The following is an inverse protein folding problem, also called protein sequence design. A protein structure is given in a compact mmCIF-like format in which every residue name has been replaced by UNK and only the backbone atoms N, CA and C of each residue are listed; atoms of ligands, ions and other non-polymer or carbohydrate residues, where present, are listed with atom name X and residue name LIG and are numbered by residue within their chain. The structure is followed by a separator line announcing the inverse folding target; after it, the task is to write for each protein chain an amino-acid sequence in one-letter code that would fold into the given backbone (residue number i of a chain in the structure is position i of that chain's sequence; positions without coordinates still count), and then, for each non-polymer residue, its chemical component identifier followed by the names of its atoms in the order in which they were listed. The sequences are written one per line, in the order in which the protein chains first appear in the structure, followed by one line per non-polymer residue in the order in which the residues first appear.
data_IF_615794797102
#
_entry.id   IF_615794797102
#
_cell.length_a   1.000
_cell.length_b   1.000
_cell.length_c   1.000
_cell.angle_alpha   90.00
_cell.angle_beta   90.00
_cell.angle_gamma   90.00
#
_symmetry.space_group_name_H-M   'P 1'
#
loop_
_entity.id
_entity.type
_entity.pdbx_description
1 polymer ?
#
# COMPACT_ATOMS: atom_id res chain seq x y z
N UNK A 1 15.61 -3.37 -54.86
CA UNK A 1 14.48 -2.10 -54.05
C UNK A 1 14.87 -3.09 -52.63
N UNK A 2 15.93 -2.11 -52.01
CA UNK A 2 16.23 -2.73 -50.54
C UNK A 2 15.22 -2.07 -49.65
N UNK A 3 14.48 -2.46 -49.10
CA UNK A 3 13.96 -1.66 -47.64
C UNK A 3 14.86 -2.02 -46.42
N UNK A 4 15.35 -0.93 -45.65
CA UNK A 4 15.90 -1.36 -44.67
C UNK A 4 14.94 -1.39 -43.55
N UNK A 5 15.36 -2.39 -42.76
CA UNK A 5 14.61 -3.25 -41.76
C UNK A 5 14.71 -2.41 -40.41
N UNK A 6 13.22 -2.19 -39.86
CA UNK A 6 12.84 -1.11 -38.93
C UNK A 6 13.15 -1.95 -37.64
N UNK A 7 13.96 -1.64 -36.80
CA UNK A 7 14.22 -1.68 -35.17
C UNK A 7 13.14 -1.57 -34.79
N UNK A 8 12.51 -2.00 -33.80
CA UNK A 8 11.63 -1.49 -33.00
C UNK A 8 12.40 -0.99 -31.50
N UNK A 9 11.33 0.28 -31.58
CA UNK A 9 12.07 1.90 -30.35
C UNK A 9 11.73 0.85 -29.30
N UNK A 10 12.39 0.60 -28.29
CA UNK A 10 12.47 0.01 -27.17
C UNK A 10 12.11 1.48 -26.25
N UNK A 11 10.90 1.51 -26.28
CA UNK A 11 10.29 2.45 -25.07
C UNK A 11 10.83 2.43 -24.05
N UNK A 12 11.50 3.12 -23.70
CA UNK A 12 12.25 3.26 -22.10
C UNK A 12 10.70 3.57 -20.95
N UNK A 13 10.05 2.57 -20.69
CA UNK A 13 9.23 3.64 -19.39
C UNK A 13 10.04 4.54 -18.75
N UNK A 14 9.64 5.66 -18.56
CA UNK A 14 10.30 6.48 -17.03
C UNK A 14 10.52 5.74 -16.26
N UNK A 15 11.89 5.95 -15.50
CA UNK A 15 12.12 4.70 -14.19
C UNK A 15 11.33 5.64 -13.33
N UNK A 16 10.26 4.56 -12.24
CA UNK A 16 9.30 5.37 -11.12
C UNK A 16 10.42 5.79 -9.98
N UNK A 17 10.65 7.02 -10.20
CA UNK A 17 11.66 7.67 -9.61
C UNK A 17 10.09 8.38 -8.89
N UNK A 18 9.38 7.29 -7.75
CA UNK A 18 8.71 8.27 -6.75
C UNK A 18 9.84 8.79 -5.88
N UNK A 19 10.24 10.18 -6.22
CA UNK A 19 10.60 10.92 -5.18
C UNK A 19 10.45 10.36 -3.75
N UNK A 20 11.67 9.85 -3.19
CA UNK A 20 11.61 9.81 -1.78
C UNK A 20 11.09 10.88 -0.64
N UNK A 21 10.00 11.97 -0.78
CA UNK A 21 10.11 12.42 -0.28
C UNK A 21 9.80 12.54 1.32
N UNK A 22 10.95 13.05 2.22
CA UNK A 22 11.00 12.56 4.06
C UNK A 22 9.96 13.97 4.05
N UNK A 23 9.14 13.56 4.77
CA UNK A 23 7.78 14.33 5.27
C UNK A 23 6.76 13.77 6.33
N UNK A 24 6.07 14.91 6.53
CA UNK A 24 4.94 14.94 7.64
C UNK A 24 3.92 14.66 6.95
N UNK A 25 3.46 12.99 7.28
CA UNK A 25 1.85 13.14 6.80
C UNK A 25 1.24 13.96 7.09
N UNK A 26 0.09 14.69 5.99
CA UNK A 26 -1.30 15.31 6.66
C UNK A 26 -2.10 14.70 7.05
N UNK A 27 -2.43 13.40 7.35
CA UNK A 27 -3.43 12.58 7.93
C UNK A 27 -2.93 12.19 9.20
N UNK A 28 -1.85 11.16 9.07
CA UNK A 28 -2.12 10.83 10.52
C UNK A 28 -0.51 11.59 11.62
N UNK A 29 0.06 12.98 10.85
CA UNK A 29 0.97 13.41 11.59
C UNK A 29 2.54 12.85 11.68
N UNK A 30 2.31 11.75 11.64
CA UNK A 30 3.61 11.09 12.07
C UNK A 30 4.86 11.84 11.06
N UNK A 31 6.05 12.28 11.41
CA UNK A 31 7.30 12.65 10.70
C UNK A 31 8.57 11.32 10.16
N UNK A 32 8.51 11.52 9.14
CA UNK A 32 9.89 11.19 8.64
C UNK A 32 9.58 9.90 8.19
N UNK A 33 8.50 10.11 7.36
CA UNK A 33 8.08 8.73 6.45
C UNK A 33 8.66 8.13 5.63
N UNK A 34 9.03 7.68 4.81
CA UNK A 34 9.37 7.10 3.87
C UNK A 34 7.81 6.72 2.64
N UNK A 35 8.50 7.40 1.52
CA UNK A 35 7.29 7.39 0.37
C UNK A 35 6.06 8.14 0.77
N UNK A 36 6.07 9.73 0.78
CA UNK A 36 4.32 10.42 0.80
C UNK A 36 4.04 10.75 -0.69
N UNK A 37 2.56 10.03 -0.35
CA UNK A 37 1.57 10.23 -2.04
C UNK A 37 1.49 11.50 -2.18
N UNK A 38 1.81 12.69 -3.27
CA UNK A 38 1.32 13.54 -3.15
C UNK A 38 -0.14 13.39 -3.68
N UNK A 39 -1.44 13.65 -3.11
CA UNK A 39 -2.68 14.04 -2.87
C UNK A 39 -3.15 15.41 -3.27
N UNK A 40 -3.71 15.84 -4.11
CA UNK A 40 -4.44 16.99 -4.31
C UNK A 40 -5.99 16.58 -3.25
N UNK A 41 -5.81 17.86 -2.08
CA UNK A 41 -7.35 17.58 -1.32
C UNK A 41 -7.49 19.37 -1.31
N UNK A 42 -9.22 19.42 -2.26
CA UNK A 42 -9.61 20.44 -1.81
C UNK A 42 -8.19 21.83 -2.40
N UNK A 43 -7.67 21.37 -3.84
CA UNK A 43 -7.17 22.35 -4.61
C UNK A 43 -5.52 22.89 -3.81
N UNK A 44 -5.15 22.14 -2.77
CA UNK A 44 -3.89 22.27 -1.76
C UNK A 44 -3.28 20.63 -1.90
N UNK A 45 -2.05 20.51 -2.82
CA UNK A 45 -1.04 19.62 -2.68
C UNK A 45 -0.68 19.02 -1.31
N UNK A 46 -1.05 17.62 -0.62
CA UNK A 46 -0.83 17.31 0.77
C UNK A 46 -0.30 15.94 0.34
N UNK A 47 0.95 15.41 1.23
CA UNK A 47 2.08 14.59 1.04
C UNK A 47 1.26 13.49 2.65
N UNK A 48 0.54 12.49 1.81
CA UNK A 48 0.02 11.75 3.12
C UNK A 48 0.75 10.01 2.65
N UNK A 49 1.40 9.55 3.82
CA UNK A 49 2.10 8.16 3.63
C UNK A 49 1.20 6.85 2.84
N UNK A 50 1.79 5.39 2.53
CA UNK A 50 1.10 4.81 1.93
C UNK A 50 -0.09 4.40 2.85
N UNK A 51 0.38 3.95 4.12
CA UNK A 51 -0.31 3.20 4.89
C UNK A 51 -1.95 4.30 5.19
N UNK A 52 -1.89 5.59 4.88
CA UNK A 52 -3.03 6.34 5.36
C UNK A 52 -4.11 6.41 3.62
N UNK A 53 -2.88 6.16 2.81
CA UNK A 53 -4.08 6.35 1.65
C UNK A 53 -4.77 4.83 1.49
N UNK A 54 -4.05 3.51 2.02
CA UNK A 54 -4.65 2.48 2.19
C UNK A 54 -6.00 2.89 3.10
N UNK A 55 -5.79 3.39 4.04
CA UNK A 55 -7.18 3.47 5.19
C UNK A 55 -8.01 4.28 4.42
N UNK A 56 -7.79 5.14 3.24
CA UNK A 56 -8.76 6.27 2.95
C UNK A 56 -9.67 5.37 1.91
N UNK A 57 -9.16 4.62 1.07
CA UNK A 57 -9.43 3.41 0.29
C UNK A 57 -9.99 2.08 0.94
N UNK A 58 -10.64 1.55 1.89
CA UNK A 58 -10.42 0.61 2.29
C UNK A 58 -11.11 -0.70 1.43
N UNK A 59 -12.46 -0.06 0.39
CA UNK A 59 -12.81 -1.11 -0.60
C UNK A 59 -11.86 -1.58 -1.88
N UNK A 60 -10.54 -0.57 -2.14
CA UNK A 60 -9.86 -0.81 -3.12
C UNK A 60 -9.30 -2.14 -3.49
N UNK A 61 -9.08 -3.13 -2.38
CA UNK A 61 -8.13 -3.78 -2.02
C UNK A 61 -7.95 -4.65 -1.01
N UNK A 62 -7.59 -5.85 -0.76
CA UNK A 62 -7.59 -6.67 0.15
C UNK A 62 -6.20 -6.45 0.98
N UNK A 63 -6.76 -5.93 2.29
CA UNK A 63 -5.83 -6.14 3.54
C UNK A 63 -5.05 -6.95 3.61
N UNK A 64 -4.88 -8.20 3.31
CA UNK A 64 -3.81 -9.04 3.60
C UNK A 64 -2.87 -9.21 3.22
N UNK A 65 -3.48 -9.00 1.77
CA UNK A 65 -2.34 -9.52 0.40
C UNK A 65 -2.18 -8.39 -0.30
N UNK A 66 -2.61 -7.20 -0.41
CA UNK A 66 -2.06 -6.04 -0.83
C UNK A 66 -2.87 -5.84 -2.73
N UNK A 67 -3.43 -6.91 -3.07
CA UNK A 67 -4.37 -6.98 -4.24
C UNK A 67 -4.88 -6.07 -4.45
N UNK A 68 -5.83 -5.28 -5.35
CA UNK A 68 -6.45 -4.61 -5.75
C UNK A 68 -7.91 -5.31 -6.43
N UNK A 69 -8.94 -5.00 -6.46
CA UNK A 69 -9.82 -5.87 -6.65
C UNK A 69 -10.13 -5.85 -8.35
N UNK A 70 -9.77 -6.30 -9.10
CA UNK A 70 -9.83 -6.46 -10.39
C UNK A 70 -11.72 -5.74 -10.98
N UNK A 71 -11.76 -4.74 -11.78
CA UNK A 71 -12.92 -4.67 -12.72
C UNK A 71 -14.32 -5.52 -12.32
N UNK A 72 -15.63 -4.81 -11.48
CA UNK A 72 -16.72 -5.57 -11.27
C UNK A 72 -17.04 -6.29 -12.75
N UNK A 73 -17.05 -5.88 -13.95
CA UNK A 73 -17.47 -6.27 -14.96
C UNK A 73 -16.96 -7.43 -16.13
N UNK A 74 -15.91 -8.32 -15.35
CA UNK A 74 -15.12 -9.50 -15.57
C UNK A 74 -15.74 -10.65 -15.30
N UNK A 75 -17.21 -10.88 -15.80
CA UNK A 75 -18.28 -12.08 -16.01
C UNK A 75 -17.61 -13.33 -15.97
N UNK A 76 -16.12 -13.39 -15.90
CA UNK A 76 -15.57 -14.69 -16.56
C UNK A 76 -14.66 -15.14 -15.75
N UNK A 77 -14.69 -14.69 -14.47
CA UNK A 77 -13.56 -15.73 -13.91
C UNK A 77 -14.36 -15.78 -12.31
N UNK A 78 -14.24 -17.30 -11.97
CA UNK A 78 -15.24 -17.78 -10.90
C UNK A 78 -14.77 -17.63 -9.40
N UNK A 79 -14.36 -17.23 -8.97
CA UNK A 79 -13.12 -17.49 -7.75
C UNK A 79 -12.78 -15.92 -6.93
N UNK A 80 -13.58 -15.17 -6.92
CA UNK A 80 -13.13 -13.99 -6.18
C UNK A 80 -14.42 -13.78 -4.93
N UNK A 81 -14.04 -14.76 -3.92
CA UNK A 81 -14.63 -14.76 -2.77
C UNK A 81 -14.34 -13.93 -1.87
N UNK A 82 -15.09 -12.91 -1.39
CA UNK A 82 -14.87 -12.02 -0.51
C UNK A 82 -15.20 -12.18 0.46
N UNK A 83 -14.80 -11.53 1.99
CA UNK A 83 -15.71 -11.75 3.40
C UNK A 83 -15.81 -10.18 3.41
N UNK A 84 -16.64 -9.14 4.16
CA UNK A 84 -16.18 -8.14 4.80
C UNK A 84 -16.26 -7.85 5.87
N UNK A 85 -15.34 -6.79 6.57
CA UNK A 85 -14.92 -6.34 7.96
C UNK A 85 -16.28 -5.84 8.64
N UNK A 86 -16.59 -6.87 9.88
CA UNK A 86 -18.01 -5.72 9.87
C UNK A 86 -18.19 -4.66 10.85
N UNK A 87 -17.00 -3.64 10.97
CA UNK A 87 -16.73 -2.49 11.23
C UNK A 87 -16.66 -1.59 10.68
N UNK A 88 -16.00 -1.94 9.09
CA UNK A 88 -15.69 -0.92 8.08
C UNK A 88 -15.85 -1.75 7.04
N UNK A 89 -15.82 -0.56 5.50
CA UNK A 89 -16.30 -1.22 4.20
C UNK A 89 -14.86 -1.91 3.89
N UNK A 90 -13.76 -2.30 4.51
CA UNK A 90 -13.05 -3.46 4.05
C UNK A 90 -13.35 -4.80 3.19
N UNK A 91 -12.90 -5.15 2.41
CA UNK A 91 -13.09 -6.40 2.12
C UNK A 91 -11.87 -7.04 1.87
N UNK A 92 -12.01 -8.57 1.97
CA UNK A 92 -10.87 -9.56 1.86
C UNK A 92 -10.90 -10.74 1.10
N UNK A 93 -9.65 -11.25 0.41
CA UNK A 93 -10.27 -12.80 0.20
C UNK A 93 -10.35 -13.58 0.79
N UNK A 94 -11.01 -14.74 1.16
CA UNK A 94 -11.41 -15.72 1.74
C UNK A 94 -10.54 -16.87 1.70
N UNK A 95 -9.64 -16.91 0.74
CA UNK A 95 -8.37 -18.01 0.74
C UNK A 95 -7.31 -16.76 1.45
N UNK A 96 -7.21 -15.35 1.21
CA UNK A 96 -6.20 -14.93 2.47
C UNK A 96 -6.65 -15.13 3.90
N UNK A 97 -7.78 -15.85 4.54
CA UNK A 97 -7.71 -15.96 6.05
C UNK A 97 -7.78 -17.47 5.67
N UNK A 98 -7.70 -17.95 7.21
CA UNK A 98 -7.24 -18.87 7.76
C UNK A 98 -8.81 -19.36 7.40
N UNK A 99 -8.46 -21.29 7.08
CA UNK A 99 -9.49 -22.06 7.03
C UNK A 99 -10.04 -22.65 8.31
N UNK A 100 -11.14 -22.41 8.75
CA UNK A 100 -12.51 -22.20 8.02
C UNK A 100 -12.44 -20.52 8.49
N UNK A 101 -12.97 -20.02 7.34
CA UNK A 101 -13.08 -18.02 8.12
C UNK A 101 -13.62 -18.22 9.20
N UNK A 102 -13.93 -17.33 9.81
CA UNK A 102 -14.56 -16.81 11.11
C UNK A 102 -15.87 -16.23 10.71
N UNK A 103 -17.09 -16.57 11.75
CA UNK A 103 -18.75 -15.72 11.23
C UNK A 103 -18.46 -14.46 11.52
N UNK A 104 -17.68 -13.65 12.15
CA UNK A 104 -17.46 -12.19 12.32
C UNK A 104 -15.77 -11.84 12.12
N UNK A 105 -15.79 -11.18 10.83
CA UNK A 105 -14.62 -10.75 10.31
C UNK A 105 -13.91 -9.67 10.86
N UNK A 106 -12.89 -9.59 11.73
CA UNK A 106 -12.38 -7.63 11.53
C UNK A 106 -11.37 -7.85 10.55
N UNK A 107 -11.10 -7.09 9.60
CA UNK A 107 -10.15 -6.66 9.01
C UNK A 107 -8.63 -6.20 9.76
N UNK A 108 -7.60 -6.13 9.44
CA UNK A 108 -6.08 -5.94 10.51
C UNK A 108 -6.50 -4.66 10.52
N UNK A 109 -6.84 -3.77 10.36
CA UNK A 109 -6.94 -2.45 10.64
C UNK A 109 -7.92 -1.94 11.94
N UNK A 110 -9.27 -2.78 11.94
CA UNK A 110 -9.79 -2.76 13.16
C UNK A 110 -9.77 -3.89 13.84
N UNK A 111 -9.29 -5.04 14.05
CA UNK A 111 -8.78 -5.91 15.06
C UNK A 111 -7.66 -5.53 15.76
N UNK A 112 -6.60 -3.92 15.17
CA UNK A 112 -5.58 -4.04 16.18
C UNK A 112 -6.10 -2.24 15.79
N UNK A 113 -5.58 -1.70 17.37
CA UNK A 113 -6.36 -0.33 17.39
C UNK A 113 -4.69 0.64 16.47
N UNK A 114 -3.96 -0.10 16.97
CA UNK A 114 -2.26 0.88 16.40
C UNK A 114 -1.67 0.51 15.17
N UNK A 115 -2.80 -0.46 14.25
CA UNK A 115 -2.30 -1.24 13.15
C UNK A 115 -1.84 -0.15 12.03
N UNK A 116 -0.37 -0.87 11.48
CA UNK A 116 -0.01 -0.18 10.41
C UNK A 116 0.49 -0.41 9.40
N UNK A 117 0.10 -0.70 8.06
CA UNK A 117 0.31 -1.57 6.89
C UNK A 117 1.43 -1.45 6.96
N UNK A 118 2.67 -0.68 7.10
CA UNK A 118 3.94 -0.37 6.69
C UNK A 118 5.09 -0.25 8.54
N UNK A 119 4.96 -0.95 9.33
CA UNK A 119 5.78 -0.39 10.56
C UNK A 119 6.95 0.08 10.07
N UNK A 120 7.10 1.35 10.20
CA UNK A 120 8.14 2.12 10.29
C UNK A 120 9.25 1.82 11.55
N UNK A 121 10.80 1.15 11.27
CA UNK A 121 11.52 0.92 12.36
C UNK A 121 11.93 2.38 13.19
N UNK A 122 11.58 2.15 13.76
CA UNK A 122 11.95 3.68 14.53
C UNK A 122 13.08 3.45 15.24
N UNK A 123 14.08 4.46 14.24
CA UNK A 123 15.59 4.70 13.94
C UNK A 123 15.62 4.76 15.43
N UNK A 124 16.72 3.81 15.71
CA UNK A 124 17.78 3.89 17.24
C UNK A 124 18.39 5.25 16.85
N UNK A 125 18.04 6.44 16.72
CA UNK A 125 18.49 7.77 17.25
C UNK A 125 17.79 8.28 18.58
N UNK A 126 18.20 7.26 19.72
CA UNK A 126 18.36 7.52 20.93
C UNK A 126 18.76 6.74 22.28
N UNK A 127 20.12 5.93 21.13
CA UNK A 127 21.06 5.81 21.68
C UNK A 127 22.44 5.32 21.09
N UNK A 128 23.20 6.12 20.79
CA UNK A 128 24.55 5.94 20.47
C UNK A 128 25.05 4.67 20.99
N UNK A 129 25.04 3.68 21.09
CA UNK A 129 25.97 2.60 21.59
C UNK A 129 27.36 2.50 19.88
N UNK A 130 28.31 3.01 20.87
CA UNK A 130 29.53 3.08 19.46
C UNK A 130 29.61 1.71 19.70
N UNK A 131 29.27 0.91 18.76
CA UNK A 131 29.74 -0.26 18.05
C UNK A 131 31.11 0.38 17.03
N UNK A 132 32.45 0.07 17.77
CA UNK A 132 33.96 -0.02 17.29
C UNK A 132 33.86 -1.17 16.43
N UNK A 133 34.35 -0.69 14.93
CA UNK A 133 34.68 -1.66 14.25
C UNK A 133 35.74 -1.58 13.72
N UNK A 134 36.93 -1.80 15.06
CA UNK A 134 38.49 -2.12 14.93
C UNK A 134 38.76 -3.58 15.59
N UNK A 135 38.90 -4.46 15.37
CA UNK A 135 39.71 -5.87 15.69
C UNK A 135 39.69 -6.87 14.82
#
# INVERSE_FOLDING_TARGET
MNLPSSKPILSKSPPNIFPFVKGKCCNCGIKDRWLLHNVVVRGVDRGICTSCVLRLHPSSFCPCCFKFYENPLSTTSTTHCFISCIKCSSLSHIHCLSSPPPPSYLCPPCSQPNFTFFPVPESPISKASRFNWDK
#
